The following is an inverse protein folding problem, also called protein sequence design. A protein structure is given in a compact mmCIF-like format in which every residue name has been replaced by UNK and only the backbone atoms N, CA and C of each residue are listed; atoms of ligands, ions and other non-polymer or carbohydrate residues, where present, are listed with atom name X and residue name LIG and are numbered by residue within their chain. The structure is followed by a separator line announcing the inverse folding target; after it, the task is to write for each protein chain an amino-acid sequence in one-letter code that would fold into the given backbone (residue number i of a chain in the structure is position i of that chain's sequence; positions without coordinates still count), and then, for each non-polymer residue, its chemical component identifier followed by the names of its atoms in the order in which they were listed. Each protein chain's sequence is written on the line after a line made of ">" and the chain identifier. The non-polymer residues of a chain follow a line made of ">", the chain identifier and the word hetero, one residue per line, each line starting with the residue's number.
data_IF_010692822980
#
_entry.id   IF_010692822980
#
_cell.length_a   1.000
_cell.length_b   1.000
_cell.length_c   1.000
_cell.angle_alpha   90.00
_cell.angle_beta   90.00
_cell.angle_gamma   90.00
#
_symmetry.space_group_name_H-M   'P 1'
#
loop_
_entity.id
_entity.type
_entity.pdbx_description
1 polymer ?
#
# COMPACT_ATOMS: atom_id res chain seq x y z
N UNK A 1 0.72 9.33 9.78
CA UNK A 1 0.70 9.97 11.19
C UNK A 1 0.00 10.26 11.98
N UNK A 2 0.00 8.88 13.09
CA UNK A 2 -1.44 8.72 14.32
C UNK A 2 -0.75 8.71 15.62
N UNK A 3 -1.89 8.70 15.93
CA UNK A 3 -1.54 9.28 17.94
C UNK A 3 -2.40 7.83 18.64
N UNK A 4 -2.97 7.09 18.41
CA UNK A 4 -3.73 6.21 18.88
C UNK A 4 -3.14 4.86 18.91
N UNK A 5 -1.97 4.49 18.95
CA UNK A 5 -1.17 3.24 17.57
C UNK A 5 -1.93 1.71 19.09
N UNK A 6 -1.98 2.20 20.29
CA UNK A 6 -1.97 0.92 20.80
C UNK A 6 -3.38 0.27 20.19
N UNK A 7 -4.75 1.18 20.36
CA UNK A 7 -5.57 0.74 19.87
C UNK A 7 -5.71 0.14 18.49
N UNK A 8 -5.64 0.80 17.73
CA UNK A 8 -4.83 0.12 15.99
C UNK A 8 -4.03 -1.33 16.15
N UNK A 9 -3.22 -1.38 16.87
CA UNK A 9 -2.28 -2.22 17.27
C UNK A 9 -3.46 -4.20 17.91
N UNK A 10 -4.32 -3.15 18.48
CA UNK A 10 -5.48 -4.13 19.51
C UNK A 10 -6.38 -4.46 19.03
N UNK A 11 -6.56 -4.19 17.50
CA UNK A 11 -7.74 -4.19 16.63
C UNK A 11 -6.95 -5.19 15.36
N UNK A 12 -5.94 -5.38 15.01
CA UNK A 12 -4.87 -5.74 13.86
C UNK A 12 -5.16 -4.48 12.71
N UNK A 13 -5.31 -3.15 12.85
CA UNK A 13 -5.14 -2.12 11.46
C UNK A 13 -3.82 -1.39 12.06
N UNK A 14 -3.50 -1.96 10.18
CA UNK A 14 -2.43 -1.49 10.25
C UNK A 14 -2.30 0.38 10.05
N UNK A 15 -1.66 0.67 11.27
CA UNK A 15 -1.46 2.51 10.63
C UNK A 15 0.15 2.44 10.38
N UNK A 16 0.65 3.58 9.23
CA UNK A 16 1.62 3.99 8.92
C UNK A 16 2.23 5.91 9.42
N UNK A 17 3.25 5.71 9.95
CA UNK A 17 3.77 6.89 10.27
C UNK A 17 3.23 7.94 11.80
N UNK A 18 4.11 8.79 12.09
CA UNK A 18 3.63 9.18 14.04
C UNK A 18 3.46 10.64 13.95
N UNK A 19 2.38 10.79 14.77
CA UNK A 19 2.06 11.85 15.62
C UNK A 19 1.45 12.36 16.21
N UNK A 20 1.80 13.11 17.87
CA UNK A 20 0.23 12.62 19.10
C UNK A 20 -0.92 14.15 18.49
N UNK A 21 -0.95 15.63 17.88
CA UNK A 21 -1.19 16.58 17.68
C UNK A 21 -2.56 15.94 16.65
N UNK A 22 -3.90 16.48 17.33
CA UNK A 22 -4.50 16.65 16.12
C UNK A 22 -5.15 17.34 14.98
N UNK A 23 -5.21 16.75 13.63
CA UNK A 23 -5.63 17.73 12.84
C UNK A 23 -7.13 18.77 12.36
N UNK A 24 -7.56 18.69 13.89
CA UNK A 24 -8.87 19.55 14.22
C UNK A 24 -8.62 20.97 14.16
N UNK A 25 -9.30 21.75 12.87
CA UNK A 25 -8.76 23.21 13.49
C UNK A 25 -7.08 23.66 13.02
N UNK A 26 -6.70 22.64 12.16
CA UNK A 26 -5.56 22.75 11.25
C UNK A 26 -5.06 22.11 10.43
N UNK A 27 -6.04 21.01 10.04
CA UNK A 27 -6.57 20.96 8.38
C UNK A 27 -7.66 20.49 8.48
N UNK A 28 -8.34 20.69 7.08
CA UNK A 28 -9.26 20.31 6.26
C UNK A 28 -9.44 19.16 5.24
N UNK A 29 -10.08 18.58 5.13
CA UNK A 29 -10.60 17.07 3.46
C UNK A 29 -10.86 18.25 2.40
N UNK A 30 -10.06 18.39 1.55
CA UNK A 30 -10.23 19.06 0.07
C UNK A 30 -10.97 18.24 -0.75
N UNK A 31 -10.34 16.89 -0.58
CA UNK A 31 -11.04 16.12 -1.77
C UNK A 31 -10.76 14.69 -1.39
N UNK A 32 -11.68 13.90 -2.07
CA UNK A 32 -11.85 11.96 -1.77
C UNK A 32 -11.92 11.29 -3.22
N UNK A 33 -11.19 10.20 -3.61
CA UNK A 33 -11.10 9.86 -4.65
C UNK A 33 -10.34 10.84 -5.95
N UNK A 34 -9.49 11.31 -5.51
CA UNK A 34 -8.48 12.08 -6.59
C UNK A 34 -7.20 11.64 -6.75
N UNK A 35 -6.21 11.65 -7.98
CA UNK A 35 -4.89 11.01 -7.77
C UNK A 35 -4.01 11.96 -6.84
N UNK A 36 -3.15 10.60 -5.95
CA UNK A 36 -2.37 11.48 -4.78
C UNK A 36 -0.91 11.36 -5.34
N UNK A 37 0.03 12.58 -4.87
CA UNK A 37 1.39 12.06 -5.48
C UNK A 37 1.94 12.08 -4.23
N UNK A 38 2.97 10.19 -3.94
CA UNK A 38 3.18 10.33 -2.78
C UNK A 38 4.69 9.55 -3.19
N UNK A 39 5.65 10.62 -3.06
CA UNK A 39 7.21 10.93 -3.32
C UNK A 39 6.91 10.27 -4.38
N UNK A 40 7.65 9.86 -5.26
CA UNK A 40 8.05 9.45 -6.88
C UNK A 40 6.89 8.38 -7.41
N UNK A 41 6.01 8.35 -6.80
CA UNK A 41 4.43 7.38 -6.98
C UNK A 41 3.56 7.79 -6.99
N UNK A 42 2.54 8.01 -8.39
CA UNK A 42 0.90 8.60 -8.16
C UNK A 42 0.09 7.57 -8.11
N UNK A 43 -0.47 7.66 -6.82
CA UNK A 43 -1.96 6.52 -6.27
C UNK A 43 -2.95 7.28 -7.41
N UNK A 44 -3.94 6.43 -8.00
CA UNK A 44 -5.35 6.65 -7.99
C UNK A 44 -5.71 5.98 -6.88
N UNK A 45 -7.25 6.48 -7.01
CA UNK A 45 -8.80 5.64 -6.20
C UNK A 45 -8.23 4.36 -7.08
N UNK A 46 -8.30 3.33 -6.06
CA UNK A 46 -8.57 1.87 -6.69
C UNK A 46 -7.75 1.46 -7.50
N UNK A 47 -6.01 2.00 -7.21
CA UNK A 47 -4.41 1.24 -7.11
C UNK A 47 -4.31 0.31 -6.42
N UNK A 48 -3.32 -0.48 -6.23
CA UNK A 48 -3.65 -1.63 -5.25
C UNK A 48 -2.33 -1.23 -4.10
N UNK A 49 -2.54 -0.96 -2.99
CA UNK A 49 -1.55 -0.86 -1.49
C UNK A 49 -1.29 -1.83 -1.08
N UNK A 50 0.18 -2.47 -1.27
CA UNK A 50 0.82 -3.56 -0.01
C UNK A 50 1.75 -2.81 0.55
N UNK A 51 1.62 -3.37 1.82
CA UNK A 51 2.20 -2.76 3.19
C UNK A 51 2.80 -3.57 3.91
N UNK A 52 3.86 -3.86 3.92
CA UNK A 52 4.35 -4.66 5.38
C UNK A 52 5.80 -3.61 6.53
N UNK A 53 6.38 -4.84 6.92
CA UNK A 53 7.72 -3.85 7.81
C UNK A 53 9.01 -3.41 6.62
N UNK A 54 9.09 -3.80 5.72
CA UNK A 54 9.79 -3.01 4.73
C UNK A 54 9.25 -1.80 4.67
N UNK A 55 8.56 -1.69 3.46
CA UNK A 55 7.82 -0.21 3.38
C UNK A 55 5.90 -0.08 2.35
N UNK A 56 5.75 0.87 1.99
CA UNK A 56 4.82 0.69 1.20
C UNK A 56 4.84 0.56 -0.53
N UNK A 57 4.12 -0.31 -1.25
CA UNK A 57 4.37 -0.28 -2.63
C UNK A 57 2.86 0.00 -2.92
N UNK A 58 2.79 0.90 -4.14
CA UNK A 58 1.69 0.93 -4.91
C UNK A 58 1.83 0.49 -6.03
N UNK A 59 0.77 -0.37 -6.75
CA UNK A 59 0.51 -0.89 -8.36
C UNK A 59 -0.57 -0.60 -8.64
N UNK A 60 -0.43 0.03 -9.88
CA UNK A 60 -1.68 0.38 -11.02
C UNK A 60 -2.53 -0.51 -11.16
N UNK A 61 -3.88 -0.94 -11.01
CA UNK A 61 -4.63 -1.58 -11.04
C UNK A 61 -4.53 -2.42 -12.02
N UNK A 62 -4.31 -1.70 -13.10
CA UNK A 62 -4.46 -2.30 -14.57
C UNK A 62 -3.22 -3.20 -14.76
N UNK A 63 -2.15 -3.28 -13.91
CA UNK A 63 -0.73 -3.98 -14.29
C UNK A 63 -1.40 -4.40 -12.47
N UNK A 64 -1.69 -4.50 -11.88
CA UNK A 64 -1.51 -5.57 -10.38
C UNK A 64 -1.22 -7.23 -10.88
N UNK A 65 -1.78 -7.69 -11.91
CA UNK A 65 -1.88 -9.40 -12.14
C UNK A 65 -0.28 -9.43 -12.41
N UNK A 66 0.30 -8.84 -13.79
CA UNK A 66 1.14 -8.98 -14.40
C UNK A 66 2.77 -8.28 -12.80
N UNK A 67 2.50 -7.57 -12.10
CA UNK A 67 3.36 -7.55 -10.62
C UNK A 67 3.44 -8.64 -9.65
N UNK A 68 2.05 -9.35 -9.84
CA UNK A 68 1.63 -10.04 -8.57
C UNK A 68 2.43 -11.51 -9.40
N UNK A 69 2.13 -11.89 -10.79
CA UNK A 69 2.49 -13.23 -10.96
C UNK A 69 4.18 -13.07 -10.86
N UNK A 70 4.81 -11.64 -11.57
CA UNK A 70 6.14 -11.86 -11.46
C UNK A 70 6.93 -11.76 -9.86
N UNK A 71 6.14 -10.81 -9.20
CA UNK A 71 6.75 -11.49 -7.51
C UNK A 71 6.60 -12.53 -6.96
N UNK A 72 5.72 -13.25 -7.37
CA UNK A 72 5.60 -14.69 -6.70
C UNK A 72 6.75 -15.30 -7.45
N UNK A 73 6.98 -15.21 -8.59
CA UNK A 73 8.20 -15.85 -9.43
C UNK A 73 9.37 -15.33 -8.62
N UNK A 74 9.69 -14.29 -8.44
CA UNK A 74 10.87 -13.58 -7.51
C UNK A 74 10.97 -14.39 -6.31
N UNK A 75 10.32 -14.58 -5.10
CA UNK A 75 9.75 -14.74 -3.99
C UNK A 75 10.45 -16.27 -4.27
N UNK A 76 9.33 -17.22 -5.04
CA UNK A 76 10.08 -18.96 -5.21
C UNK A 76 11.23 -18.52 -5.63
N UNK A 77 12.02 -17.82 -6.51
CA UNK A 77 12.90 -17.82 -6.82
C UNK A 77 14.19 -17.51 -5.94
N UNK A 78 13.81 -16.57 -4.86
CA UNK A 78 14.47 -16.00 -4.23
C UNK A 78 14.79 -17.25 -2.28
N UNK A 79 13.47 -18.09 -2.48
CA UNK A 79 13.51 -18.88 -1.46
C UNK A 79 14.65 -20.15 -1.82
N UNK A 80 14.52 -20.49 -3.07
CA UNK A 80 15.55 -21.50 -3.53
C UNK A 80 16.75 -20.91 -3.49
N UNK A 81 16.90 -19.99 -3.93
CA UNK A 81 18.77 -19.08 -3.14
C UNK A 81 18.80 -19.35 -1.90
N UNK A 82 18.02 -19.25 -1.36
CA UNK A 82 18.38 -19.05 0.08
C UNK A 82 18.60 -20.73 0.46
N UNK A 83 17.58 -21.53 0.25
CA UNK A 83 17.82 -22.63 0.69
C UNK A 83 19.03 -23.38 0.04
N UNK A 84 19.43 -22.74 -0.83
CA UNK A 84 21.07 -23.16 -2.05
C UNK A 84 22.02 -22.88 -0.81
N UNK A 85 22.12 -21.32 -0.71
CA UNK A 85 23.13 -20.94 0.83
C UNK A 85 23.10 -21.56 1.58
N UNK A 86 22.05 -21.98 2.31
CA UNK A 86 21.57 -22.75 3.78
C UNK A 86 22.28 -24.47 3.46
N UNK A 87 22.40 -25.00 2.18
CA UNK A 87 22.49 -26.03 1.37
C UNK A 87 24.32 -26.26 1.28
N UNK A 88 25.29 -24.93 1.98
CA UNK A 88 26.60 -24.98 1.66
C UNK A 88 26.75 -24.57 0.37
N UNK A 89 25.69 -24.06 -0.75
CA UNK A 89 26.25 -23.59 -1.83
C UNK A 89 27.39 -22.45 -2.07
N UNK A 90 28.56 -21.70 -2.86
CA UNK A 90 29.26 -20.91 -2.64
C UNK A 90 28.17 -19.62 -2.86
N UNK A 91 27.74 -18.77 -1.95
CA UNK A 91 27.25 -17.15 -2.28
C UNK A 91 26.91 -16.64 -3.42
N UNK A 92 28.57 -16.55 -3.75
CA UNK A 92 29.06 -16.25 -5.70
C UNK A 92 28.38 -17.05 -6.33
N UNK A 93 28.22 -18.33 -6.81
CA UNK A 93 27.39 -19.00 -7.66
C UNK A 93 25.86 -18.47 -7.78
N UNK A 94 25.52 -18.81 -6.18
CA UNK A 94 24.10 -18.54 -5.99
C UNK A 94 23.57 -16.89 -6.81
N UNK A 95 24.22 -16.22 -6.14
CA UNK A 95 24.01 -14.42 -7.17
C UNK A 95 24.09 -15.05 -7.99
N UNK A 96 24.95 -15.51 -9.00
CA UNK A 96 24.88 -15.12 -10.55
C UNK A 96 24.36 -16.09 -11.21
N UNK A 97 22.76 -16.77 -10.67
CA UNK A 97 21.68 -17.35 -10.78
C UNK A 97 21.02 -16.63 -12.02
N UNK A 98 21.17 -17.37 -13.39
CA UNK A 98 20.63 -17.03 -14.91
C UNK A 98 19.25 -16.91 -14.65
N UNK A 99 18.60 -18.05 -13.64
CA UNK A 99 17.27 -17.87 -13.90
C UNK A 99 16.86 -17.12 -13.11
N UNK A 100 17.08 -16.00 -12.38
CA UNK A 100 16.73 -15.02 -11.23
C UNK A 100 17.12 -13.70 -12.31
N UNK A 101 17.82 -14.14 -13.13
CA UNK A 101 17.70 -12.77 -14.57
C UNK A 101 16.83 -13.12 -15.81
N UNK A 102 16.49 -14.41 -15.92
CA UNK A 102 15.46 -14.79 -17.12
C UNK A 102 13.84 -14.57 -16.67
N UNK A 103 13.75 -14.40 -15.24
CA UNK A 103 12.50 -14.84 -14.75
C UNK A 103 11.13 -13.86 -15.59
N UNK A 104 11.17 -12.99 -16.69
CA UNK A 104 10.87 -12.39 -16.75
C UNK A 104 10.49 -13.49 -18.35
N UNK A 105 10.96 -14.09 -18.70
CA UNK A 105 10.72 -15.03 -20.29
C UNK A 105 9.86 -16.06 -19.68
N UNK A 106 9.50 -16.55 -19.11
CA UNK A 106 7.97 -17.33 -18.76
C UNK A 106 7.03 -16.68 -18.56
N UNK A 107 6.34 -16.36 -19.76
CA UNK A 107 5.21 -15.40 -19.72
C UNK A 107 3.99 -16.65 -19.84
N UNK A 108 3.17 -16.94 -18.71
CA UNK A 108 1.78 -17.56 -19.09
C UNK A 108 1.06 -16.70 -19.67
N UNK A 109 -0.54 -16.82 -20.30
CA UNK A 109 -1.37 -16.03 -21.04
C UNK A 109 -1.80 -15.18 -20.22
N UNK A 110 -1.86 -13.41 -20.69
CA UNK A 110 -2.71 -12.59 -19.71
C UNK A 110 -4.13 -12.93 -19.15
N UNK A 111 -4.32 -12.83 -18.17
CA UNK A 111 -5.73 -12.71 -17.47
C UNK A 111 -6.09 -11.47 -18.21
N UNK A 112 -7.35 -11.66 -18.81
CA UNK A 112 -7.79 -10.62 -19.32
C UNK A 112 -9.46 -10.36 -18.16
N UNK A 113 -8.86 -9.20 -17.74
CA UNK A 113 -9.51 -8.12 -16.36
C UNK A 113 -10.21 -7.43 -17.44
N UNK A 114 -11.39 -7.81 -17.45
CA UNK A 114 -12.46 -6.71 -17.73
C UNK A 114 -12.49 -5.43 -18.27
N UNK A 115 -13.02 -4.48 -18.81
CA UNK A 115 -12.80 -3.29 -19.14
C UNK A 115 -13.64 -2.33 -17.55
N UNK A 116 -13.08 -2.10 -16.66
CA UNK A 116 -13.28 -1.39 -15.22
C UNK A 116 -14.89 -0.35 -15.76
N UNK A 117 -15.84 -0.58 -15.17
CA UNK A 117 -17.20 0.52 -14.62
C UNK A 117 -16.97 0.98 -13.33
N UNK A 118 -17.00 2.23 -13.28
CA UNK A 118 -17.23 2.68 -11.89
C UNK A 118 -18.89 1.96 -11.32
N UNK A 119 -18.22 0.79 -10.58
CA UNK A 119 -19.68 0.05 -9.66
C UNK A 119 -19.85 1.11 -8.33
N UNK A 120 -20.96 0.81 -7.58
CA UNK A 120 -21.58 1.34 -6.75
C UNK A 120 -20.42 0.99 -4.92
N UNK A 121 -20.49 2.30 -4.46
CA UNK A 121 -19.29 2.74 -3.83
C UNK A 121 -18.97 1.63 -2.29
N UNK A 122 -20.27 0.88 -2.24
CA UNK A 122 -20.04 0.45 -0.31
C UNK A 122 -20.04 -1.35 -0.40
N UNK A 123 -19.66 -2.01 -1.69
CA UNK A 123 -19.65 -2.80 -1.41
C UNK A 123 -17.87 -3.28 -2.02
N UNK A 124 -17.54 -4.30 -1.45
CA UNK A 124 -15.67 -4.90 -1.84
C UNK A 124 -16.59 -5.72 -3.09
N UNK A 125 -15.84 -6.00 -4.35
CA UNK A 125 -15.93 -6.44 -5.26
C UNK A 125 -15.46 -7.80 -5.02
N UNK A 126 -16.12 -8.58 -5.82
CA UNK A 126 -15.19 -10.08 -5.53
C UNK A 126 -14.01 -10.33 -6.13
N UNK A 127 -13.83 -9.84 -6.95
CA UNK A 127 -12.13 -9.24 -6.93
C UNK A 127 -11.46 -9.40 -6.22
N UNK A 128 -11.63 -7.88 -5.44
CA UNK A 128 -11.04 -7.83 -4.46
C UNK A 128 -11.12 -8.03 -2.76
N UNK A 129 -12.01 -9.24 -2.71
CA UNK A 129 -11.87 -10.07 -1.80
C UNK A 129 -11.01 -11.36 -2.16
N UNK A 130 -10.50 -11.88 -3.34
CA UNK A 130 -9.80 -12.88 -3.34
C UNK A 130 -8.36 -12.49 -3.64
N UNK A 131 -8.53 -11.07 -3.83
CA UNK A 131 -6.79 -10.56 -4.26
C UNK A 131 -6.08 -10.10 -3.03
N UNK A 132 -6.91 -10.09 -1.92
CA UNK A 132 -5.83 -10.19 -0.93
C UNK A 132 -5.17 -11.74 -0.30
N UNK A 133 -5.85 -12.78 -0.33
CA UNK A 133 -5.39 -13.65 -0.38
C UNK A 133 -3.90 -14.46 -1.42
N UNK A 134 -4.27 -13.85 -2.75
CA UNK A 134 -3.04 -14.04 -3.47
C UNK A 134 -1.81 -13.01 -2.78
N UNK A 135 -2.02 -12.14 -2.15
CA UNK A 135 -0.63 -11.41 -1.77
C UNK A 135 -0.16 -11.75 -0.37
N UNK A 136 -1.30 -12.80 0.54
CA UNK A 136 -1.00 -13.47 1.81
C UNK A 136 0.62 -14.37 1.26
N UNK A 137 1.05 -14.19 0.31
CA UNK A 137 3.02 -14.70 0.14
C UNK A 137 4.06 -14.07 -0.40
N UNK A 138 3.36 -12.76 -0.73
CA UNK A 138 4.04 -11.48 -1.61
C UNK A 138 4.82 -10.60 -0.84
N UNK A 139 5.94 -10.49 -0.09
CA UNK A 139 6.16 -9.32 0.79
C UNK A 139 6.49 -8.37 -0.46
N UNK A 140 6.32 -7.32 0.27
CA UNK A 140 7.03 -5.80 -0.56
C UNK A 140 8.10 -5.67 -1.02
N UNK A 141 9.00 -6.38 -0.71
CA UNK A 141 10.23 -6.47 -1.50
C UNK A 141 9.92 -7.17 -2.60
N UNK A 142 9.50 -8.56 -3.02
CA UNK A 142 8.91 -9.18 -3.95
C UNK A 142 8.42 -8.50 -4.94
N UNK A 143 7.76 -7.62 -4.39
CA UNK A 143 6.60 -6.98 -5.73
C UNK A 143 7.85 -5.85 -5.98
N UNK A 144 8.06 -5.18 -4.89
CA UNK A 144 9.47 -3.92 -5.19
C UNK A 144 10.18 -4.39 -6.75
N UNK A 145 10.62 -5.26 -6.33
CA UNK A 145 11.81 -6.01 -7.67
C UNK A 145 11.32 -6.59 -8.55
N UNK A 146 9.67 -6.58 -8.84
CA UNK A 146 8.63 -6.81 -9.84
C UNK A 146 8.64 -5.43 -10.28
N UNK A 147 7.88 -4.32 -9.60
CA UNK A 147 7.90 -3.70 -10.56
C UNK A 147 9.17 -2.32 -10.94
N UNK A 148 10.28 -3.17 -10.46
CA UNK A 148 11.35 -2.40 -10.97
C UNK A 148 11.62 -3.07 -12.74
N UNK A 149 11.88 -4.33 -12.35
CA UNK A 149 12.08 -5.28 -13.64
C UNK A 149 11.15 -4.61 -14.65
N UNK A 150 8.99 -4.21 -14.52
CA UNK A 150 8.02 -4.03 -15.18
C UNK A 150 8.52 -2.58 -15.61
N UNK A 151 9.63 -1.67 -14.92
CA UNK A 151 9.51 -0.61 -15.17
C UNK A 151 8.35 0.49 -14.76
N UNK A 152 7.77 -0.04 -13.61
CA UNK A 152 6.70 0.84 -13.10
C UNK A 152 7.28 1.37 -11.96
N UNK A 153 7.10 2.63 -11.25
CA UNK A 153 7.26 3.47 -10.67
C UNK A 153 6.10 3.48 -9.13
N UNK A 154 6.28 2.62 -7.85
CA UNK A 154 5.40 2.44 -7.30
C UNK A 154 5.87 2.43 -5.86
N UNK A 155 7.44 2.43 -5.78
CA UNK A 155 7.65 2.16 -4.14
C UNK A 155 7.65 3.69 -3.72
N UNK A 156 7.24 3.83 -2.27
CA UNK A 156 7.03 4.55 -1.60
C UNK A 156 8.12 4.87 -0.04
N UNK A 157 8.92 4.94 -0.83
CA UNK A 157 9.75 5.05 0.47
C UNK A 157 9.74 5.87 1.98
N UNK A 158 9.87 5.35 3.25
CA UNK A 158 10.13 6.16 4.12
C UNK A 158 8.73 5.92 4.85
N UNK A 159 7.79 4.85 4.15
CA UNK A 159 6.41 5.05 5.21
C UNK A 159 6.45 3.60 5.89
N UNK A 160 6.93 3.62 7.13
CA UNK A 160 6.91 2.87 8.22
C UNK A 160 5.60 2.50 8.96
N UNK A 161 5.40 1.19 8.84
CA UNK A 161 4.70 0.63 10.29
C UNK A 161 4.49 1.31 11.57
N UNK A 162 3.56 1.70 12.30
CA UNK A 162 3.49 2.30 13.62
C UNK A 162 3.90 0.86 14.56
N UNK A 163 3.44 -0.26 13.99
CA UNK A 163 3.24 -1.42 15.02
C UNK A 163 4.26 -2.73 14.52
N UNK A 164 4.80 -3.25 14.94
CA UNK A 164 4.66 -4.72 14.45
C UNK A 164 3.73 -5.38 13.94
N UNK A 165 3.17 -4.93 12.92
CA UNK A 165 2.09 -6.11 12.15
C UNK A 165 2.71 -7.34 11.85
N UNK A 166 1.14 -8.20 11.97
CA UNK A 166 2.10 -10.08 11.82
C UNK A 166 1.79 -9.60 10.12
N UNK A 167 0.79 -9.65 9.52
CA UNK A 167 0.71 -9.48 8.04
C UNK A 167 0.74 -8.54 7.57
N UNK A 168 1.02 -8.81 6.09
CA UNK A 168 0.81 -7.87 4.86
C UNK A 168 -0.47 -6.93 4.81
N UNK A 169 -0.22 -5.56 4.79
CA UNK A 169 -1.83 -5.17 3.83
C UNK A 169 -2.27 -5.02 2.91
N UNK A 170 -2.82 -5.27 2.89
CA UNK A 170 -2.89 -5.03 1.36
C UNK A 170 -4.75 -4.74 1.22
N UNK A 171 -4.75 -3.90 -0.18
CA UNK A 171 -6.25 -3.37 -0.57
C UNK A 171 -6.20 -2.34 -1.57
N UNK A 172 -7.58 -2.07 -1.98
CA UNK A 172 -7.48 -1.00 -3.01
C UNK A 172 -7.22 0.26 -2.47
N UNK A 173 -7.01 1.48 -3.03
CA UNK A 173 -6.35 2.92 -2.26
C UNK A 173 -8.00 3.44 -2.36
N UNK A 174 -8.01 3.95 -1.11
CA UNK A 174 -8.89 4.55 -0.81
C UNK A 174 -8.31 6.30 -1.02
N UNK A 175 -8.16 7.19 -2.33
CA UNK A 175 -7.36 8.24 -1.69
C UNK A 175 -8.17 9.59 -1.21
N UNK A 176 -6.98 10.11 -0.18
CA UNK A 176 -7.82 11.20 0.36
C UNK A 176 -6.22 12.93 0.36
N UNK A 177 -7.20 13.67 0.34
CA UNK A 177 -6.55 14.90 0.46
C UNK A 177 -7.08 16.13 1.54
N UNK A 178 -6.06 16.73 2.41
CA UNK A 178 -5.86 17.59 3.27
C UNK A 178 -5.59 18.46 2.55
N UNK A 179 -5.37 19.98 3.05
CA UNK A 179 -5.30 21.42 2.90
C UNK A 179 -5.29 21.62 4.63
N UNK A 180 -4.00 23.06 5.05
CA UNK A 180 -4.24 23.50 5.89
C UNK A 180 -5.88 24.42 5.94
N UNK A 181 -6.38 24.35 7.26
CA UNK A 181 -7.44 24.71 7.73
C UNK A 181 -7.70 26.12 7.44
N UNK A 182 -9.34 26.73 6.85
CA UNK A 182 -9.52 28.16 6.74
C UNK A 182 -10.20 28.43 8.03
N UNK A 183 -10.88 29.49 8.36
CA UNK A 183 -11.65 30.26 9.16
C UNK A 183 -13.14 30.58 8.09
N UNK A 184 -14.09 29.89 8.86
CA UNK A 184 -14.50 28.88 9.12
C UNK A 184 -13.73 27.33 9.14
N UNK A 185 -13.03 26.63 10.09
CA UNK A 185 -12.86 25.36 9.93
C UNK A 185 -13.70 24.48 9.42
N UNK A 186 -13.45 23.74 8.23
CA UNK A 186 -14.30 22.54 8.03
C UNK A 186 -14.61 21.02 8.41
N UNK A 187 -14.81 20.47 7.33
CA UNK A 187 -14.46 18.75 8.29
C UNK A 187 -13.28 17.97 8.13
N UNK A 188 -13.16 16.99 8.69
CA UNK A 188 -11.61 16.39 8.40
C UNK A 188 -11.93 14.92 8.31
N UNK A 189 -13.30 14.43 8.48
CA UNK A 189 -13.42 13.13 7.89
C UNK A 189 -14.99 12.19 7.32
N UNK A 190 -15.26 13.32 6.54
CA UNK A 190 -16.62 13.07 5.76
C UNK A 190 -16.27 12.17 4.35
N UNK A 191 -14.78 11.98 4.39
CA UNK A 191 -14.53 10.72 3.55
C UNK A 191 -15.25 9.25 4.18
N UNK A 192 -15.37 9.05 5.47
CA UNK A 192 -15.48 7.85 6.21
C UNK A 192 -16.30 6.54 5.69
N UNK A 193 -18.13 7.31 5.73
CA UNK A 193 -18.84 7.10 5.12
C UNK A 193 -18.65 5.66 3.57
N UNK A 194 -17.96 6.57 2.51
CA UNK A 194 -17.26 6.15 1.25
C UNK A 194 -16.31 5.01 1.44
N UNK A 195 -15.86 4.89 2.41
CA UNK A 195 -14.88 3.53 2.20
C UNK A 195 -15.11 2.41 2.39
N UNK A 196 -15.14 1.61 1.45
CA UNK A 196 -15.29 0.29 0.83
C UNK A 196 -14.83 -0.72 2.18
N UNK A 197 -15.04 -2.02 2.37
CA UNK A 197 -14.44 -2.99 3.05
C UNK A 197 -13.51 -3.32 2.26
N UNK A 198 -12.30 -3.59 3.24
CA UNK A 198 -10.89 -4.32 2.49
C UNK A 198 -9.86 -2.87 1.96
N UNK A 199 -10.47 -1.56 1.51
CA UNK A 199 -9.82 -0.58 1.04
C UNK A 199 -8.74 0.09 1.95
N UNK A 200 -7.58 0.25 1.86
CA UNK A 200 -6.48 0.66 2.27
C UNK A 200 -6.34 2.14 2.34
N UNK A 201 -7.10 3.34 3.15
CA UNK A 201 -7.17 4.60 2.96
C UNK A 201 -5.63 5.25 2.74
N UNK A 202 -5.22 5.99 1.98
CA UNK A 202 -4.34 6.85 1.50
C UNK A 202 -4.22 7.82 1.60
N UNK A 203 -3.54 9.03 3.26
CA UNK A 203 -3.89 9.65 3.47
C UNK A 203 -2.41 11.11 2.87
N UNK A 204 -3.05 12.16 1.96
CA UNK A 204 -2.02 12.97 1.65
C UNK A 204 -2.37 14.40 2.76
N UNK A 205 -1.38 14.41 3.75
CA UNK A 205 -1.29 15.40 4.71
C UNK A 205 -0.60 16.64 4.20
N UNK A 206 -0.49 17.41 3.40
CA UNK A 206 0.39 18.14 3.36
C UNK A 206 1.75 18.06 3.28
N UNK A 207 2.49 17.04 4.19
CA UNK A 207 3.72 16.65 4.83
C UNK A 207 3.74 17.34 5.96
N UNK A 208 2.64 17.50 6.61
CA UNK A 208 2.60 18.26 8.14
C UNK A 208 2.74 16.96 9.01
N UNK A 209 4.20 17.01 10.06
CA UNK A 209 4.59 16.42 11.31
C UNK A 209 4.09 16.90 12.31
N UNK A 210 3.14 18.02 12.59
CA UNK A 210 3.40 18.64 13.25
C UNK A 210 1.42 18.53 14.05
N UNK A 211 0.68 17.30 13.07
CA UNK A 211 -0.46 17.19 13.84
C UNK A 211 -0.82 15.86 12.86
N UNK A 212 -2.16 15.25 12.97
CA UNK A 212 -2.72 13.65 12.50
C UNK A 212 -3.89 13.66 12.35
N UNK A 213 -4.15 13.43 10.93
CA UNK A 213 -5.27 13.41 10.35
C UNK A 213 -6.23 11.70 10.53
N UNK A 214 -5.68 10.81 11.59
CA UNK A 214 -6.09 9.93 11.83
C UNK A 214 -5.66 9.30 13.12
N UNK A 215 -7.16 9.27 13.80
CA UNK A 215 -6.62 8.77 15.41
C UNK A 215 -7.99 7.49 15.75
N UNK A 216 -8.75 7.75 17.31
CA UNK A 216 -9.64 6.62 17.30
C UNK A 216 -10.69 5.99 16.24
N UNK A 217 -11.07 7.17 15.65
CA UNK A 217 -12.04 6.20 14.79
C UNK A 217 -11.16 4.92 13.60
N UNK A 218 -11.31 4.18 14.21
CA UNK A 218 -10.75 3.26 13.42
C UNK A 218 -12.49 3.00 12.14
N UNK A 219 -12.15 2.33 10.96
CA UNK A 219 -13.18 2.36 10.04
C UNK A 219 -13.18 0.60 10.42
N UNK A 220 -14.12 -0.07 10.94
CA UNK A 220 -13.92 -1.60 11.05
C UNK A 220 -13.97 -2.18 10.48
N UNK A 221 -14.03 -2.05 8.88
CA UNK A 221 -13.91 -2.73 7.68
C UNK A 221 -13.03 -2.38 6.57
N UNK A 222 -12.13 -1.64 6.99
CA UNK A 222 -11.04 -0.98 6.24
C UNK A 222 -9.60 -2.03 6.38
N UNK A 223 -8.98 -2.59 5.60
CA UNK A 223 -7.62 -2.98 5.69
C UNK A 223 -6.13 -2.73 6.45
N UNK A 224 -6.74 -1.39 6.52
CA UNK A 224 -5.29 -0.54 6.82
C UNK A 224 -5.62 0.90 6.39
N UNK A 225 -4.69 2.06 6.80
CA UNK A 225 -4.42 3.49 6.52
C UNK A 225 -3.27 3.49 6.37
N UNK A 226 -2.77 4.19 5.46
CA UNK A 226 -1.43 4.49 5.02
C UNK A 226 -1.26 6.20 4.61
N UNK A 227 -0.80 6.53 5.75
CA UNK A 227 -0.80 8.16 5.84
C UNK A 227 0.60 8.35 5.50
N UNK A 228 0.92 9.58 3.80
CA UNK A 228 1.57 9.90 3.47
C UNK A 228 2.51 11.18 3.67
N UNK A 229 3.14 11.13 4.15
CA UNK A 229 4.32 12.48 4.07
C UNK A 229 4.69 12.98 2.92
N UNK A 230 4.40 14.17 2.32
CA UNK A 230 4.96 14.55 1.40
C UNK A 230 6.20 15.04 1.99
N UNK A 231 7.51 15.06 1.21
CA UNK A 231 9.02 15.33 1.19
C UNK A 231 8.70 16.58 2.02
N UNK A 232 9.59 17.05 3.36
CA UNK A 232 10.12 18.14 3.74
C UNK A 232 10.39 18.88 2.38
N UNK A 233 10.07 20.46 2.95
CA UNK A 233 10.86 21.41 2.08
C UNK A 233 12.31 21.29 1.98
#
# INVERSE_FOLDING_TARGET
>A
MSRDIDRSRNVGYPVYGVTMISARNRLVQLDSGSPLQVRDATVNQDDYVIADRCEVVFVPAERIVEALELGERIDRRQALMVRDVRSSKPIAEVMHDKKFDSIRQETTAPVSVGSRQPSNRNQARDEDRELPALFAHSDTPAVSDALDKLGISGQALNIMPLANYESVTVGPAFTVRYVPASNPPGSVGDFIDDVAIGDVVVIDNCGRTDCTVWGDIVVADANGVVIVPRDGA
#
